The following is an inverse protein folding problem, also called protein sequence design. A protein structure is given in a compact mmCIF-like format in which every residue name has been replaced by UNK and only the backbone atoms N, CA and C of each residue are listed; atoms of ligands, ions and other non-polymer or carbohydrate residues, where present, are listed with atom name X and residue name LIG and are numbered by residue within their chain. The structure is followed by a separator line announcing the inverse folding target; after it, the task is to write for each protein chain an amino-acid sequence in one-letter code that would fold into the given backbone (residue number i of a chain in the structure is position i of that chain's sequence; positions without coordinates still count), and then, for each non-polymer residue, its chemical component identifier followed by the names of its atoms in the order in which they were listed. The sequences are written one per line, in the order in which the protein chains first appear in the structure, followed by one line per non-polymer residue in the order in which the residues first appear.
data_IF_179365148327
#
_entry.id   IF_179365148327
#
_cell.length_a   1.000
_cell.length_b   1.000
_cell.length_c   1.000
_cell.angle_alpha   90.00
_cell.angle_beta   90.00
_cell.angle_gamma   90.00
#
_symmetry.space_group_name_H-M   'P 1'
#
loop_
_entity.id
_entity.type
_entity.pdbx_description
1 polymer ?
#
# COMPACT_ATOMS: atom_id res chain seq x y z
N UNK A 1 25.46 -21.74 -58.58
CA UNK A 1 25.65 -20.85 -57.63
C UNK A 1 23.65 -19.91 -57.57
N UNK A 2 23.55 -20.75 -57.10
CA UNK A 2 22.02 -20.05 -56.30
C UNK A 2 21.99 -19.54 -54.81
N UNK A 3 21.84 -18.60 -54.06
CA UNK A 3 21.72 -18.33 -53.23
C UNK A 3 20.11 -18.12 -52.76
N UNK A 4 19.71 -18.52 -52.39
CA UNK A 4 18.61 -18.78 -51.32
C UNK A 4 18.34 -17.85 -49.60
N UNK A 5 17.87 -16.13 -50.21
CA UNK A 5 18.57 -15.76 -48.58
C UNK A 5 16.97 -16.27 -47.85
N UNK A 6 17.79 -16.73 -46.70
CA UNK A 6 16.43 -17.06 -45.24
C UNK A 6 15.94 -15.92 -45.06
N UNK A 7 15.09 -15.73 -45.13
CA UNK A 7 13.81 -14.44 -44.50
C UNK A 7 14.23 -15.01 -42.53
N UNK A 8 14.88 -14.22 -42.11
CA UNK A 8 14.92 -14.39 -40.66
C UNK A 8 13.88 -14.01 -39.88
N UNK A 9 12.83 -14.81 -39.38
CA UNK A 9 11.53 -14.39 -39.07
C UNK A 9 12.09 -12.85 -37.63
N UNK A 10 11.66 -11.68 -37.56
CA UNK A 10 12.10 -11.08 -36.54
C UNK A 10 10.99 -11.29 -35.61
N UNK A 11 11.84 -11.96 -34.56
CA UNK A 11 10.85 -11.80 -33.15
C UNK A 11 10.95 -10.85 -32.46
N UNK A 12 9.77 -10.43 -32.33
CA UNK A 12 9.53 -8.75 -31.47
C UNK A 12 9.57 -8.68 -30.21
N UNK A 13 10.77 -8.79 -29.97
CA UNK A 13 10.97 -8.57 -27.97
C UNK A 13 9.36 -7.56 -27.18
N UNK A 14 8.94 -8.21 -26.53
CA UNK A 14 7.72 -7.41 -25.89
C UNK A 14 8.41 -6.42 -24.69
N UNK A 15 9.08 -5.49 -24.62
CA UNK A 15 9.21 -4.41 -23.58
C UNK A 15 8.47 -4.62 -22.14
N UNK A 16 8.51 -5.66 -21.42
CA UNK A 16 7.72 -5.58 -20.32
C UNK A 16 8.95 -4.20 -19.39
N UNK A 17 7.83 -3.00 -19.42
CA UNK A 17 8.24 -2.00 -18.41
C UNK A 17 8.73 -2.73 -16.71
N UNK A 18 9.71 -2.60 -16.58
CA UNK A 18 10.27 -3.36 -15.31
C UNK A 18 9.46 -2.54 -14.11
N UNK A 19 8.76 -2.26 -13.31
CA UNK A 19 7.75 -1.64 -12.73
C UNK A 19 8.24 -1.97 -11.19
N UNK A 20 9.17 -1.64 -10.68
CA UNK A 20 10.05 -0.92 -9.31
C UNK A 20 8.94 -1.31 -7.84
N UNK A 21 8.59 -2.54 -7.43
CA UNK A 21 7.95 -2.85 -6.30
C UNK A 21 8.56 -2.55 -4.75
N UNK A 22 9.87 -1.86 -5.00
CA UNK A 22 10.22 -1.14 -3.91
C UNK A 22 9.81 -0.47 -3.15
N UNK A 23 8.75 0.11 -3.70
CA UNK A 23 7.98 0.99 -2.31
C UNK A 23 6.78 0.04 -1.33
N UNK A 24 6.63 -1.03 -2.43
CA UNK A 24 5.96 -2.16 -1.54
C UNK A 24 6.34 -3.17 -0.51
N UNK A 25 7.91 -3.47 -0.93
CA UNK A 25 8.72 -3.73 -0.29
C UNK A 25 9.64 -3.50 0.94
N UNK A 26 9.86 -2.09 0.86
CA UNK A 26 10.34 -0.93 1.58
C UNK A 26 9.61 0.60 1.38
N UNK A 27 8.95 0.86 2.38
CA UNK A 27 7.93 1.62 2.29
C UNK A 27 8.60 2.56 3.62
N UNK A 28 9.02 4.13 2.67
CA UNK A 28 9.26 5.06 3.97
C UNK A 28 8.29 5.77 5.03
N UNK A 29 6.55 5.53 3.85
CA UNK A 29 5.48 6.41 4.67
C UNK A 29 4.45 4.60 4.56
N UNK A 30 3.68 4.73 5.61
CA UNK A 30 2.87 3.70 5.73
C UNK A 30 1.41 4.33 6.06
N UNK A 31 0.40 4.38 5.45
CA UNK A 31 -1.39 4.53 6.33
C UNK A 31 -2.05 3.22 6.41
N UNK A 32 -2.28 3.11 7.37
CA UNK A 32 -3.54 1.95 8.06
C UNK A 32 -4.99 2.42 8.06
N UNK A 33 -5.95 1.97 6.73
CA UNK A 33 -7.16 2.84 6.65
C UNK A 33 -8.01 1.62 7.11
N UNK A 34 -8.55 2.22 7.98
CA UNK A 34 -9.87 1.19 8.95
C UNK A 34 -9.00 1.16 10.48
N UNK A 35 -7.81 1.65 11.29
CA UNK A 35 -7.19 1.76 12.04
C UNK A 35 -8.15 2.01 12.94
N UNK A 36 -8.38 1.16 14.34
CA UNK A 36 -9.17 1.31 15.41
C UNK A 36 -8.67 0.98 16.45
N UNK A 37 -9.19 1.57 17.80
CA UNK A 37 -8.37 1.47 19.60
C UNK A 37 -8.83 0.34 19.57
N UNK A 38 -10.66 0.23 19.54
CA UNK A 38 -10.85 -0.95 19.66
C UNK A 38 -10.95 -1.96 18.59
N UNK A 39 -10.47 -3.18 19.35
CA UNK A 39 -10.72 -4.61 18.67
C UNK A 39 -11.51 -5.81 18.56
N UNK A 40 -12.56 -4.81 19.33
CA UNK A 40 -13.91 -6.19 19.67
C UNK A 40 -13.65 -6.68 17.81
N UNK A 41 -14.58 -7.62 17.52
CA UNK A 41 -15.05 -7.87 15.96
C UNK A 41 -14.23 -8.73 14.85
N UNK A 42 -12.78 -9.11 15.49
CA UNK A 42 -12.22 -9.88 14.72
C UNK A 42 -11.37 -9.07 13.99
N UNK A 43 -11.76 -7.66 13.96
CA UNK A 43 -10.71 -6.48 13.35
C UNK A 43 -9.04 -6.89 13.77
N UNK A 44 -7.62 -6.63 12.79
CA UNK A 44 -6.76 -7.24 12.59
C UNK A 44 -6.12 -5.99 12.63
N UNK A 45 -5.64 -5.75 14.09
CA UNK A 45 -5.22 -4.12 14.66
C UNK A 45 -3.72 -3.82 13.99
N UNK A 46 -4.05 -3.71 12.70
CA UNK A 46 -2.68 -3.73 11.95
C UNK A 46 -1.88 -2.61 12.24
N UNK A 47 -2.15 -1.52 12.78
CA UNK A 47 -1.23 -0.04 13.15
C UNK A 47 -0.52 -0.76 14.41
N UNK A 48 -1.50 -1.16 15.16
CA UNK A 48 -0.53 -1.80 16.33
C UNK A 48 0.27 -2.93 16.31
N UNK A 49 0.30 -3.53 15.48
CA UNK A 49 1.15 -4.57 15.13
C UNK A 49 2.40 -3.92 14.30
N UNK A 50 1.99 -2.98 13.29
CA UNK A 50 3.56 -2.30 12.80
C UNK A 50 3.88 -1.75 13.82
N UNK A 51 3.49 -0.87 15.09
CA UNK A 51 4.36 -0.07 15.77
C UNK A 51 4.68 -1.19 16.75
N UNK A 52 4.27 -2.19 16.98
CA UNK A 52 4.94 -3.48 17.75
C UNK A 52 5.98 -4.43 17.32
N UNK A 53 6.10 -4.26 16.32
CA UNK A 53 7.09 -4.57 15.20
C UNK A 53 7.90 -3.92 14.81
N UNK A 54 8.16 -2.66 15.39
CA UNK A 54 9.15 -1.96 15.40
C UNK A 54 9.32 -1.46 13.63
N UNK A 55 8.44 -0.93 13.06
CA UNK A 55 7.94 -0.05 11.97
C UNK A 55 8.88 0.99 11.75
N UNK A 56 10.00 1.25 11.26
CA UNK A 56 11.05 2.60 11.17
C UNK A 56 10.61 3.33 10.53
N UNK A 57 9.57 3.36 9.47
CA UNK A 57 9.00 4.49 8.52
C UNK A 57 7.98 5.23 9.12
N UNK A 58 7.22 6.06 8.37
CA UNK A 58 6.23 7.22 9.40
C UNK A 58 4.94 6.00 8.92
N UNK A 59 4.00 6.06 10.07
CA UNK A 59 2.95 5.44 10.44
C UNK A 59 2.42 6.24 10.74
N UNK A 60 0.60 6.18 9.74
CA UNK A 60 -0.46 7.10 9.90
C UNK A 60 -1.55 5.69 9.75
N UNK A 61 -2.50 6.15 11.01
CA UNK A 61 -3.45 5.54 11.27
C UNK A 61 -4.81 6.44 10.38
N UNK A 62 -6.08 5.88 9.59
CA UNK A 62 -6.60 5.97 9.16
C UNK A 62 -8.45 5.99 9.05
N UNK A 63 -8.95 6.83 10.19
CA UNK A 63 -10.39 6.14 9.78
C UNK A 63 -11.48 7.37 10.51
N UNK A 64 -12.15 8.05 9.79
CA UNK A 64 -13.08 9.09 10.15
C UNK A 64 -13.77 9.05 11.36
N UNK A 65 -13.77 8.08 11.63
CA UNK A 65 -14.68 7.69 13.27
C UNK A 65 -13.77 7.79 14.89
N UNK A 66 -12.73 8.04 14.30
CA UNK A 66 -11.51 8.12 15.78
C UNK A 66 -11.03 9.28 15.39
N UNK A 67 -10.58 9.85 16.12
CA UNK A 67 -9.31 11.16 16.18
C UNK A 67 -8.16 10.59 16.55
N UNK A 68 -7.85 9.68 17.69
CA UNK A 68 -6.83 9.34 18.56
C UNK A 68 -6.97 7.79 18.78
N UNK A 69 -5.49 7.16 18.48
CA UNK A 69 -5.04 5.77 18.92
C UNK A 69 -4.16 5.98 19.51
N UNK A 70 -4.06 5.52 21.10
CA UNK A 70 -3.12 5.74 22.05
C UNK A 70 -1.78 7.09 22.18
N UNK A 71 -2.73 8.13 22.13
CA UNK A 71 -1.85 9.61 21.90
C UNK A 71 -1.44 9.72 20.75
N UNK A 72 -2.40 8.99 19.89
CA UNK A 72 -1.40 9.33 18.36
C UNK A 72 -2.74 9.90 17.58
N UNK A 73 -2.48 10.86 17.10
CA UNK A 73 -3.30 11.52 15.65
C UNK A 73 -4.07 10.77 14.97
N UNK A 74 -5.49 10.33 14.98
CA UNK A 74 -5.95 9.57 13.45
C UNK A 74 -6.46 10.42 12.33
N UNK A 75 -6.14 10.18 11.16
CA UNK A 75 -6.48 11.45 9.86
C UNK A 75 -7.93 10.41 9.40
N UNK A 76 -8.86 11.38 9.64
CA UNK A 76 -10.02 11.05 8.61
C UNK A 76 -10.61 10.76 6.99
N UNK A 77 -9.10 10.98 6.61
CA UNK A 77 -9.09 10.03 5.00
C UNK A 77 -7.66 10.20 4.67
N UNK A 78 -7.41 10.01 3.40
CA UNK A 78 -5.78 9.66 2.75
C UNK A 78 -5.61 11.37 2.74
N UNK A 79 -5.99 12.35 1.66
CA UNK A 79 -6.37 13.44 1.42
C UNK A 79 -5.69 14.26 2.48
N UNK A 80 -5.96 13.96 3.97
CA UNK A 80 -5.47 14.69 4.95
C UNK A 80 -4.02 14.60 5.85
N UNK A 81 -3.83 13.38 4.99
CA UNK A 81 -2.44 12.85 5.32
C UNK A 81 -0.91 14.15 5.12
N UNK A 82 0.00 14.37 5.76
CA UNK A 82 0.76 15.54 5.45
C UNK A 82 1.76 15.14 4.84
N UNK A 83 1.30 14.35 3.89
CA UNK A 83 2.87 13.50 2.33
C UNK A 83 2.18 12.40 2.05
N UNK A 84 2.90 12.26 0.73
CA UNK A 84 2.87 11.04 -0.24
C UNK A 84 2.96 9.33 0.99
N UNK A 85 2.33 8.73 0.43
CA UNK A 85 2.17 7.80 1.24
C UNK A 85 3.17 6.40 -0.14
N UNK A 86 3.77 5.28 0.73
CA UNK A 86 4.27 4.87 -0.77
C UNK A 86 3.63 3.66 0.32
N UNK A 87 3.20 3.30 0.93
CA UNK A 87 2.27 1.64 0.59
C UNK A 87 0.66 1.72 2.03
N UNK A 88 -0.23 1.74 1.47
CA UNK A 88 -1.58 1.91 1.99
C UNK A 88 -2.13 0.56 2.21
N UNK A 89 -2.40 0.13 3.44
CA UNK A 89 -2.96 -1.36 3.98
C UNK A 89 -4.34 -0.53 3.97
N UNK A 90 -5.25 -1.06 3.44
CA UNK A 90 -6.72 -1.41 3.64
C UNK A 90 -7.46 -2.32 4.74
N UNK A 91 -7.89 -1.83 5.45
CA UNK A 91 -8.35 -3.38 6.77
C UNK A 91 -9.74 -2.49 6.69
N UNK A 92 -10.70 -2.44 5.97
CA UNK A 92 -12.16 -2.13 5.84
C UNK A 92 -13.09 -2.75 5.49
N UNK A 93 -14.31 -3.17 5.18
CA UNK A 93 -15.59 -3.83 5.04
C UNK A 93 -15.27 -3.54 3.21
N UNK A 94 -15.30 -5.06 2.67
CA UNK A 94 -15.07 -4.75 1.53
C UNK A 94 -16.31 -3.74 -0.06
N UNK A 95 -17.13 -3.54 0.46
CA UNK A 95 -18.05 -2.41 -0.33
C UNK A 95 -17.54 -0.99 -0.18
N UNK A 96 -16.30 -1.05 1.01
CA UNK A 96 -15.75 0.37 1.03
C UNK A 96 -14.25 0.48 0.87
N UNK A 97 -13.98 -0.81 0.23
CA UNK A 97 -12.31 -0.93 -0.15
C UNK A 97 -11.99 -0.14 -1.70
N UNK A 98 -13.30 0.18 -2.24
CA UNK A 98 -13.34 1.02 -3.54
C UNK A 98 -13.52 2.17 -3.49
N UNK A 99 -13.52 3.31 -2.23
CA UNK A 99 -13.92 4.37 -1.70
C UNK A 99 -12.44 4.86 -1.02
N UNK A 100 -11.57 3.68 -0.68
CA UNK A 100 -10.97 4.12 -0.09
C UNK A 100 -9.50 4.53 -0.21
#
# INVERSE_FOLDING_TARGET
MWYLRGTCCATTKKEYRSMSLKRLFYPRSMAIVGASPNLKGGTIPYYQIMKMAGYRGRLYPVNPRYSDIQGVKVYPSLDELPEEIDLVIASVPAGKAVET
#
